data_IF_693133428341
#
_entry.id   IF_693133428341
#
_cell.length_a   1.000
_cell.length_b   1.000
_cell.length_c   1.000
_cell.angle_alpha   90.00
_cell.angle_beta   90.00
_cell.angle_gamma   90.00
#
_symmetry.space_group_name_H-M   'P 1'
#
loop_
_entity.id
_entity.type
_entity.pdbx_description
1 polymer ?
#
# COMPACT_ATOMS: atom_id res chain seq x y z
N UNK A 1 -23.02 -4.40 -17.35
CA UNK A 1 -21.71 -4.53 -16.98
C UNK A 1 -21.43 -3.65 -15.57
N UNK A 2 -20.93 -3.95 -14.36
CA UNK A 2 -21.12 -2.93 -13.50
C UNK A 2 -18.94 -2.95 -13.52
N UNK A 3 -18.86 -1.84 -13.90
CA UNK A 3 -17.12 -1.34 -13.70
C UNK A 3 -17.27 -1.07 -12.25
N UNK A 4 -16.52 -1.86 -11.65
CA UNK A 4 -15.74 -1.48 -10.39
C UNK A 4 -14.25 -1.29 -10.66
N UNK A 5 -14.59 0.44 -10.22
CA UNK A 5 -13.25 1.47 -10.91
C UNK A 5 -11.62 0.33 -9.94
N UNK A 6 -10.43 0.30 -10.90
CA UNK A 6 -9.88 -0.44 -10.79
C UNK A 6 -8.74 0.80 -9.76
N UNK A 7 -8.22 0.08 -8.26
CA UNK A 7 -7.39 1.13 -7.68
C UNK A 7 -6.12 0.90 -7.85
N UNK A 8 -5.51 1.94 -8.57
CA UNK A 8 -4.10 1.69 -9.18
C UNK A 8 -3.41 3.08 -8.52
N UNK A 9 -1.73 3.24 -8.02
CA UNK A 9 -1.12 4.12 -7.64
C UNK A 9 -0.28 4.58 -8.38
N UNK A 10 -0.49 5.93 -8.54
CA UNK A 10 0.27 6.97 -9.45
C UNK A 10 1.85 7.71 -9.10
N UNK A 11 2.00 7.90 -7.50
CA UNK A 11 2.60 8.01 -6.62
C UNK A 11 2.86 7.50 -5.22
N UNK A 12 4.64 7.25 -4.83
CA UNK A 12 4.59 6.66 -3.50
C UNK A 12 4.74 7.43 -2.81
N UNK A 13 4.66 7.26 -1.52
CA UNK A 13 4.68 8.07 -0.24
C UNK A 13 6.39 7.72 -0.09
N UNK A 14 7.25 9.11 0.19
CA UNK A 14 8.45 9.08 0.57
C UNK A 14 9.06 9.21 1.71
N UNK A 15 7.98 9.45 2.40
CA UNK A 15 8.35 8.83 4.25
C UNK A 15 7.31 8.34 5.00
N UNK A 16 8.57 7.45 5.75
CA UNK A 16 7.94 5.54 6.24
C UNK A 16 6.69 6.35 7.21
N UNK A 17 5.68 5.61 7.04
CA UNK A 17 4.43 5.61 7.88
C UNK A 17 4.33 4.71 9.19
N UNK A 18 4.13 5.58 10.30
CA UNK A 18 4.34 5.35 11.63
C UNK A 18 2.97 4.47 11.97
N UNK A 19 1.83 4.41 11.68
CA UNK A 19 0.38 3.38 12.45
C UNK A 19 -0.32 3.52 11.25
N UNK A 20 1.09 2.41 10.69
CA UNK A 20 0.47 0.98 9.48
C UNK A 20 -0.91 0.17 10.29
N UNK A 21 -2.27 0.09 9.97
CA UNK A 21 -3.12 -1.14 10.77
C UNK A 21 -3.03 -2.06 9.39
N UNK A 22 -2.96 -1.93 8.32
CA UNK A 22 -3.41 -3.21 7.35
C UNK A 22 -2.93 -2.75 6.35
N UNK A 23 -2.58 -3.69 5.19
CA UNK A 23 -2.19 -3.63 3.89
C UNK A 23 -2.62 -4.27 3.05
N UNK A 24 -2.41 -3.87 1.54
CA UNK A 24 -2.86 -4.85 0.37
C UNK A 24 -1.97 -4.24 -0.34
N UNK A 25 -1.56 -4.95 -1.64
CA UNK A 25 -1.37 -5.11 -3.04
C UNK A 25 -2.25 -4.25 -3.72
N UNK A 26 -1.97 -3.64 -4.92
CA UNK A 26 -2.81 -2.95 -6.26
C UNK A 26 -2.94 -4.43 -7.08
N UNK A 27 -3.40 -4.03 -7.82
CA UNK A 27 -4.01 -5.41 -8.89
C UNK A 27 -2.88 -5.18 -10.03
N UNK A 28 -2.39 -6.24 -10.56
CA UNK A 28 -1.19 -6.83 -11.49
C UNK A 28 -1.48 -5.44 -12.52
N UNK A 29 -2.39 -5.59 -12.95
CA UNK A 29 -2.85 -4.48 -14.20
C UNK A 29 -2.50 -3.00 -14.58
N UNK A 30 -2.39 -2.80 -12.70
CA UNK A 30 -1.89 -1.32 -12.41
C UNK A 30 -0.33 -0.96 -13.45
N UNK A 31 -0.09 -0.13 -14.03
CA UNK A 31 1.42 0.36 -14.45
C UNK A 31 2.24 0.62 -13.51
N UNK A 32 1.79 0.86 -12.12
CA UNK A 32 2.79 0.85 -10.98
C UNK A 32 2.45 -0.09 -10.00
N UNK A 33 3.62 -0.98 -9.67
CA UNK A 33 3.12 -1.98 -8.86
C UNK A 33 3.50 -1.58 -7.37
N UNK A 34 2.83 -1.42 -6.60
CA UNK A 34 2.26 -0.71 -5.06
C UNK A 34 2.06 -1.39 -4.21
N UNK A 35 2.30 -1.07 -3.01
CA UNK A 35 1.82 -1.78 -1.62
C UNK A 35 0.61 -0.42 -1.28
N UNK A 36 -0.65 -0.49 -0.88
CA UNK A 36 -1.63 0.22 -0.17
C UNK A 36 -1.29 -0.04 1.32
N UNK A 37 -0.76 0.94 2.04
CA UNK A 37 -1.09 0.78 3.57
C UNK A 37 -2.00 1.71 3.59
N UNK A 38 -3.05 1.32 4.64
CA UNK A 38 -4.05 1.73 5.78
C UNK A 38 -3.32 2.23 6.93
N UNK A 39 -3.82 3.58 7.29
CA UNK A 39 -3.61 3.86 8.47
C UNK A 39 -4.29 3.25 9.47
N UNK A 40 -3.77 4.11 10.52
CA UNK A 40 -5.05 4.13 11.60
C UNK A 40 -6.03 4.98 11.45
N UNK A 41 -5.60 6.22 10.76
CA UNK A 41 -7.02 7.18 10.65
C UNK A 41 -7.49 6.61 9.43
N UNK A 42 -7.56 5.67 8.67
CA UNK A 42 -8.16 4.99 7.34
C UNK A 42 -7.71 5.63 6.23
N UNK A 43 -6.59 6.35 6.17
CA UNK A 43 -6.12 6.96 5.23
C UNK A 43 -5.31 5.76 4.53
N UNK A 44 -5.75 5.90 3.34
CA UNK A 44 -4.93 4.65 1.99
C UNK A 44 -3.65 5.48 1.27
N UNK A 45 -2.67 4.71 1.52
CA UNK A 45 -1.80 5.19 1.42
C UNK A 45 -0.55 4.34 0.48
N UNK A 46 -0.13 5.15 -1.14
CA UNK A 46 0.34 3.77 -2.28
C UNK A 46 1.76 4.29 -1.03
N UNK A 47 2.75 2.74 -1.47
CA UNK A 47 4.48 2.96 -0.86
C UNK A 47 4.54 1.39 -2.04
N UNK A 48 6.09 2.11 -2.16
CA UNK A 48 7.05 1.34 -3.28
C UNK A 48 7.48 0.18 -2.71
N UNK A 49 6.90 -1.05 -3.07
CA UNK A 49 7.20 -2.88 -2.17
C UNK A 49 8.80 -2.82 -2.31
N UNK A 50 9.59 -1.94 -2.91
CA UNK A 50 10.48 -2.26 -3.13
C UNK A 50 11.76 -1.40 -1.98
N UNK A 51 10.86 0.06 -1.33
CA UNK A 51 11.82 0.19 0.04
C UNK A 51 11.72 -0.87 1.19
N UNK A 52 12.96 -0.58 1.59
CA UNK A 52 13.08 -1.16 2.99
C UNK A 52 11.96 -1.12 4.28
N UNK A 53 11.90 0.37 4.17
CA UNK A 53 10.74 0.46 5.24
C UNK A 53 9.13 0.01 4.90
N UNK A 54 8.87 -0.53 3.77
CA UNK A 54 7.68 -0.69 3.07
C UNK A 54 7.46 -2.68 3.62
N UNK A 55 8.52 -2.92 3.14
CA UNK A 55 8.86 -4.57 3.28
C UNK A 55 8.66 -4.62 5.33
N UNK A 56 9.64 -3.75 6.19
CA UNK A 56 9.17 -3.72 7.26
C UNK A 56 8.24 -3.51 8.24
N UNK A 57 7.06 -3.06 7.01
CA UNK A 57 5.66 -2.39 7.58
C UNK A 57 5.16 -3.56 7.60
N UNK A 58 5.41 -4.08 6.10
CA UNK A 58 4.24 -5.47 5.71
C UNK A 58 4.97 -6.52 6.72
N UNK A 59 5.91 -7.14 7.21
CA UNK A 59 6.47 -8.25 7.61
C UNK A 59 6.09 -7.82 9.36
N UNK A 60 6.17 -6.39 9.84
CA UNK A 60 5.05 -6.50 11.34
C UNK A 60 3.72 -6.66 11.04
N UNK A 61 2.84 -6.23 10.08
CA UNK A 61 1.21 -6.02 10.01
C UNK A 61 0.90 -7.67 9.63
N UNK A 62 2.34 -8.76 9.28
CA UNK A 62 1.49 -9.84 8.76
C UNK A 62 2.03 -10.68 9.94
N UNK A 63 2.62 -10.13 11.10
CA UNK A 63 2.96 -11.31 12.15
C UNK A 63 2.34 -10.57 13.51
N UNK A 64 1.24 -9.81 13.36
CA UNK A 64 -0.11 -9.30 13.80
C UNK A 64 -1.30 -9.75 13.69
#
# INVERSE_FOLDING_TARGET
AHYRPVECCFQYAQKPIRQAKSYYETPINCTMPAVVIVAASGAKICADPEKRWVKKAIERLQKQ
#
